data_IF_124328804503
#
_entry.id   IF_124328804503
#
_cell.length_a   1.000
_cell.length_b   1.000
_cell.length_c   1.000
_cell.angle_alpha   90.00
_cell.angle_beta   90.00
_cell.angle_gamma   90.00
#
_symmetry.space_group_name_H-M   'P 1'
#
loop_
_entity.id
_entity.type
_entity.pdbx_description
1 polymer ?
#
# COMPACT_ATOMS: atom_id res chain seq x y z
N UNK A 1 15.63 -2.15 11.22
CA UNK A 1 14.01 -1.83 11.33
C UNK A 1 14.59 -1.78 9.48
N UNK A 2 13.95 -1.94 8.84
CA UNK A 2 14.15 -1.97 7.55
C UNK A 2 12.80 -0.82 7.02
N UNK A 3 13.59 0.37 6.89
CA UNK A 3 12.53 1.42 6.53
C UNK A 3 11.87 1.15 5.01
N UNK A 4 10.84 0.86 4.57
CA UNK A 4 9.98 0.68 3.79
C UNK A 4 9.44 2.17 2.88
N UNK A 5 10.21 2.80 1.98
CA UNK A 5 10.34 3.48 1.94
C UNK A 5 8.78 3.75 0.64
N UNK A 6 7.66 3.93 0.88
CA UNK A 6 6.59 4.21 -0.07
C UNK A 6 6.57 5.33 -0.34
N UNK A 7 5.47 5.63 -1.52
CA UNK A 7 5.28 7.09 -2.14
C UNK A 7 3.92 6.70 -3.10
N UNK A 8 3.14 7.90 -2.73
CA UNK A 8 1.67 7.57 -3.90
C UNK A 8 2.20 7.17 -5.29
N UNK A 9 1.48 6.18 -5.65
CA UNK A 9 2.07 5.73 -7.41
C UNK A 9 2.92 4.10 -7.03
N UNK A 10 3.49 3.90 -5.95
CA UNK A 10 4.25 2.98 -6.07
C UNK A 10 3.11 1.42 -5.92
N UNK A 11 3.93 0.45 -6.42
CA UNK A 11 3.05 -0.91 -6.62
C UNK A 11 3.49 -1.86 -5.23
N UNK A 12 2.63 -2.05 -4.76
CA UNK A 12 3.01 -2.95 -3.65
C UNK A 12 2.00 -4.19 -3.88
N UNK A 13 2.69 -5.27 -3.57
CA UNK A 13 1.89 -6.70 -3.39
C UNK A 13 1.29 -6.83 -1.74
N UNK A 14 -0.17 -6.86 -1.93
CA UNK A 14 -0.61 -6.87 -0.28
C UNK A 14 -1.71 -8.33 -0.44
N UNK A 15 -1.47 -9.44 0.14
CA UNK A 15 -1.89 -11.05 0.49
C UNK A 15 -2.24 -10.75 -1.22
N UNK A 16 -1.13 -11.51 -1.54
CA UNK A 16 -0.81 -11.67 -3.17
C UNK A 16 -1.37 -10.80 -3.71
N UNK A 17 -1.98 -9.76 -3.98
CA UNK A 17 -2.93 -9.03 -5.16
C UNK A 17 -1.70 -7.60 -5.07
N UNK A 18 -1.75 -7.56 -6.35
CA UNK A 18 -0.87 -5.81 -6.44
C UNK A 18 -2.20 -4.83 -6.42
N UNK A 19 -1.26 -3.76 -5.86
CA UNK A 19 -2.23 -2.16 -5.43
C UNK A 19 -1.12 -1.49 -5.84
N UNK A 20 -2.10 -0.02 -6.22
CA UNK A 20 -1.55 1.26 -6.18
C UNK A 20 -1.57 1.98 -4.67
N UNK A 21 -0.29 2.35 -3.79
CA UNK A 21 -0.64 3.35 -2.57
C UNK A 21 -1.16 4.53 -3.52
N UNK A 22 -2.00 5.35 -2.41
CA UNK A 22 -2.88 6.54 -3.02
C UNK A 22 -1.77 7.33 -1.83
N UNK A 23 -1.82 6.98 -0.48
CA UNK A 23 -2.34 7.88 0.18
C UNK A 23 -0.89 7.09 1.64
N UNK A 24 -0.23 7.90 2.55
CA UNK A 24 0.91 7.60 3.39
C UNK A 24 0.83 8.49 4.44
N UNK A 25 0.03 7.70 5.78
CA UNK A 25 0.30 7.78 6.95
C UNK A 25 1.34 8.29 7.75
N UNK A 26 1.15 9.11 8.94
CA UNK A 26 2.34 9.31 9.69
C UNK A 26 2.21 7.88 11.05
N UNK A 27 1.22 7.20 10.96
CA UNK A 27 0.94 6.50 11.97
C UNK A 27 1.51 4.80 11.54
N UNK A 28 2.30 4.78 10.38
CA UNK A 28 2.53 3.96 9.09
C UNK A 28 1.70 2.86 8.95
N UNK A 29 0.31 3.80 8.22
CA UNK A 29 -0.88 3.00 7.15
C UNK A 29 -0.34 3.75 6.11
N UNK A 30 -1.14 3.00 5.05
CA UNK A 30 -0.79 3.52 3.35
C UNK A 30 -2.98 2.72 2.98
N UNK A 31 -3.00 4.17 2.41
CA UNK A 31 -4.33 3.75 1.51
C UNK A 31 -3.82 3.26 0.27
N UNK A 32 -4.65 1.88 -0.20
CA UNK A 32 -4.73 1.02 -1.69
C UNK A 32 -5.25 0.83 -2.54
N UNK A 33 -5.13 1.46 -3.35
CA UNK A 33 -6.33 1.47 -4.54
C UNK A 33 -5.77 0.17 -5.56
N UNK A 34 -7.11 -0.66 -5.37
CA UNK A 34 -7.42 -1.68 -6.51
C UNK A 34 -7.65 -1.66 -7.46
N UNK A 35 -6.87 -1.53 -8.64
CA UNK A 35 -7.50 -1.31 -10.32
C UNK A 35 -8.48 -2.17 -11.27
N UNK A 36 -8.58 -3.73 -10.26
CA UNK A 36 -9.07 -4.76 -10.66
C UNK A 36 -10.92 -4.40 -10.58
N UNK A 37 -10.84 -4.28 -9.28
CA UNK A 37 -12.46 -4.15 -8.59
C UNK A 37 -12.77 -2.30 -8.35
N UNK A 38 -11.76 -1.64 -8.99
CA UNK A 38 -11.97 -0.15 -8.58
C UNK A 38 -12.33 0.41 -7.31
N UNK A 39 -11.84 -0.13 -6.27
CA UNK A 39 -12.21 0.09 -4.88
C UNK A 39 -10.73 0.50 -4.01
N UNK A 40 -11.05 1.38 -3.35
CA UNK A 40 -10.01 1.78 -2.06
C UNK A 40 -10.28 1.04 -0.92
N UNK A 41 -9.19 0.86 -0.43
CA UNK A 41 -8.39 -0.20 0.85
C UNK A 41 -7.91 1.01 1.79
N UNK A 42 -8.38 1.44 2.79
CA UNK A 42 -7.78 2.38 3.85
C UNK A 42 -7.43 1.25 5.04
N UNK A 43 -6.51 2.48 5.24
CA UNK A 43 -5.56 1.73 6.97
C UNK A 43 -4.71 0.60 7.13
N UNK A 44 -4.03 0.47 5.78
CA UNK A 44 -3.30 -0.83 5.63
C UNK A 44 -2.02 -0.60 6.37
N UNK A 45 -1.68 -1.87 6.87
CA UNK A 45 -0.17 -1.37 7.21
C UNK A 45 0.81 -1.77 6.69
N UNK A 46 2.12 -0.29 6.49
CA UNK A 46 2.87 -0.67 5.62
C UNK A 46 3.89 -2.15 6.25
N UNK A 47 3.81 -2.51 7.31
CA UNK A 47 4.92 -3.87 7.74
C UNK A 47 4.30 -5.48 6.72
N UNK A 48 2.98 -4.88 6.06
CA UNK A 48 2.15 -6.17 5.68
C UNK A 48 2.09 -5.89 4.27
N UNK A 49 3.43 -5.47 3.59
CA UNK A 49 3.24 -4.70 2.24
C UNK A 49 4.80 -5.22 1.79
N UNK A 50 4.79 -5.85 0.60
CA UNK A 50 5.58 -6.40 0.00
C UNK A 50 5.62 -5.04 -1.48
N UNK A 51 6.95 -4.27 -1.64
CA UNK A 51 7.58 -3.61 -2.55
C UNK A 51 7.82 -4.48 -3.77
N UNK A 52 7.38 -3.95 -5.12
CA UNK A 52 7.82 -4.80 -6.02
C UNK A 52 8.34 -4.32 -7.28
#
# INVERSE_FOLDING_TARGET
MDYVNLWPGDRVRWRKVEFTVTSIWSDGTVDLWDADNHALIEDVATSELEVI
#
